data_IF_764174909369
#
_entry.id   IF_764174909369
#
_cell.length_a   1.000
_cell.length_b   1.000
_cell.length_c   1.000
_cell.angle_alpha   90.00
_cell.angle_beta   90.00
_cell.angle_gamma   90.00
#
_symmetry.space_group_name_H-M   'P 1'
#
loop_
_entity.id
_entity.type
_entity.pdbx_description
1 polymer ?
#
# COMPACT_ATOMS: atom_id res chain seq x y z
N UNK A 1 22.39 36.94 -55.09
CA UNK A 1 22.09 35.77 -54.44
C UNK A 1 23.10 35.69 -53.37
N UNK A 2 23.04 35.04 -52.26
CA UNK A 2 22.03 34.11 -52.19
C UNK A 2 22.91 33.82 -50.17
N UNK A 3 21.37 34.11 -49.39
CA UNK A 3 22.04 34.09 -48.29
C UNK A 3 21.45 32.78 -47.87
N UNK A 4 21.77 31.72 -48.01
CA UNK A 4 20.78 30.26 -47.80
C UNK A 4 21.65 29.32 -46.80
N UNK A 5 22.92 29.15 -46.40
CA UNK A 5 23.59 28.29 -45.90
C UNK A 5 23.26 27.77 -44.20
N UNK A 6 23.12 28.85 -43.72
CA UNK A 6 23.19 28.77 -41.96
C UNK A 6 21.48 28.50 -41.68
N UNK A 7 20.92 28.07 -42.33
CA UNK A 7 19.05 27.37 -41.60
C UNK A 7 19.25 25.81 -41.76
N UNK A 8 19.71 25.45 -42.47
CA UNK A 8 20.16 23.84 -43.24
C UNK A 8 20.71 23.33 -42.06
N UNK A 9 21.94 23.84 -41.11
CA UNK A 9 22.12 22.71 -39.91
C UNK A 9 21.72 22.49 -38.91
N UNK A 10 20.93 23.43 -38.80
CA UNK A 10 20.11 23.82 -37.81
C UNK A 10 18.63 23.05 -37.69
N UNK A 11 17.97 23.00 -38.95
CA UNK A 11 17.09 21.69 -39.21
C UNK A 11 17.58 20.55 -39.24
N UNK A 12 18.30 20.19 -40.36
CA UNK A 12 19.04 19.24 -39.72
C UNK A 12 19.43 18.42 -38.81
N UNK A 13 19.76 18.86 -38.27
CA UNK A 13 20.22 18.23 -36.39
C UNK A 13 18.91 18.54 -35.79
N UNK A 14 17.84 19.54 -35.62
CA UNK A 14 16.43 19.20 -34.99
C UNK A 14 15.94 17.98 -35.97
N UNK A 15 15.91 18.18 -36.65
CA UNK A 15 14.82 16.52 -37.76
C UNK A 15 15.81 15.17 -37.35
N UNK A 16 17.11 15.30 -37.15
CA UNK A 16 17.24 14.17 -36.47
C UNK A 16 17.24 13.85 -34.90
N UNK A 17 17.24 14.49 -33.90
CA UNK A 17 16.60 14.14 -32.80
C UNK A 17 15.18 14.15 -32.49
N UNK A 18 14.15 14.91 -33.62
CA UNK A 18 13.31 14.81 -33.59
C UNK A 18 12.24 13.36 -34.16
N UNK A 19 13.19 12.57 -34.85
CA UNK A 19 13.34 11.02 -35.48
C UNK A 19 13.87 10.49 -34.18
N UNK A 20 14.87 10.27 -33.85
CA UNK A 20 15.37 10.03 -32.63
C UNK A 20 14.40 9.51 -31.29
N UNK A 21 13.99 10.88 -31.16
CA UNK A 21 12.52 10.66 -30.13
C UNK A 21 11.64 10.08 -30.65
N UNK A 22 11.21 9.94 -31.60
CA UNK A 22 10.11 9.09 -31.79
C UNK A 22 10.20 7.69 -31.84
N UNK A 23 11.93 7.29 -32.52
CA UNK A 23 12.28 5.83 -32.32
C UNK A 23 12.07 5.17 -30.79
N UNK A 24 13.21 6.31 -30.04
CA UNK A 24 12.85 6.08 -28.48
C UNK A 24 10.95 5.71 -27.71
N UNK A 25 10.45 6.86 -28.05
CA UNK A 25 8.90 6.91 -28.03
C UNK A 25 7.92 5.65 -27.87
N UNK A 26 8.24 5.06 -29.58
CA UNK A 26 8.05 3.83 -30.30
C UNK A 26 8.12 2.23 -29.54
N UNK A 27 9.26 2.55 -29.12
CA UNK A 27 10.47 1.68 -27.97
C UNK A 27 9.99 1.18 -27.01
N UNK A 28 9.44 2.61 -26.23
CA UNK A 28 8.88 2.82 -24.50
C UNK A 28 7.52 2.29 -24.93
N UNK A 29 6.76 2.58 -25.94
CA UNK A 29 5.54 1.63 -26.38
C UNK A 29 5.15 0.48 -26.54
N UNK A 30 6.30 0.52 -26.95
CA UNK A 30 6.61 -1.33 -27.27
C UNK A 30 6.45 -2.16 -26.52
N UNK A 31 7.77 -1.72 -25.07
CA UNK A 31 8.06 -2.65 -24.18
C UNK A 31 6.74 -2.52 -23.22
N UNK A 32 6.15 -1.21 -22.98
CA UNK A 32 4.83 -1.52 -21.96
C UNK A 32 3.81 -2.12 -22.16
N UNK A 33 3.33 -1.94 -23.54
CA UNK A 33 2.33 -3.00 -24.36
C UNK A 33 3.25 -4.69 -24.30
N UNK A 34 3.95 -4.97 -24.51
CA UNK A 34 4.95 -6.26 -23.53
C UNK A 34 4.82 -6.27 -22.82
N UNK A 35 4.41 -5.77 -21.86
CA UNK A 35 4.89 -6.15 -20.21
C UNK A 35 6.37 -6.05 -19.69
N UNK A 36 6.56 -5.63 -20.00
CA UNK A 36 8.44 -5.43 -20.09
C UNK A 36 8.23 -4.39 -18.84
N UNK A 37 9.42 -4.35 -18.32
CA UNK A 37 9.94 -3.32 -16.62
C UNK A 37 10.60 -2.47 -17.50
N UNK A 38 9.88 -1.24 -17.07
CA UNK A 38 11.44 0.29 -17.69
C UNK A 38 12.15 -0.03 -16.38
N UNK A 39 13.30 0.07 -16.83
CA UNK A 39 14.63 0.63 -15.74
C UNK A 39 15.28 1.80 -15.71
N UNK A 40 16.05 2.47 -14.68
CA UNK A 40 16.29 3.45 -14.14
C UNK A 40 16.96 3.98 -15.76
N UNK A 41 17.97 3.30 -16.44
CA UNK A 41 18.86 3.55 -17.67
C UNK A 41 17.80 3.51 -18.55
N UNK A 42 16.90 3.14 -18.82
CA UNK A 42 15.71 3.31 -20.44
C UNK A 42 15.45 4.69 -20.43
N UNK A 43 15.81 4.99 -21.62
CA UNK A 43 14.56 6.11 -22.06
C UNK A 43 13.08 5.84 -21.49
N UNK A 44 12.41 6.91 -21.05
CA UNK A 44 11.53 7.37 -20.66
C UNK A 44 10.57 8.14 -21.06
N UNK A 45 9.10 8.53 -21.67
CA UNK A 45 8.45 10.24 -20.96
C UNK A 45 8.74 11.05 -20.00
N UNK A 46 9.10 12.00 -19.91
CA UNK A 46 9.50 13.08 -19.01
C UNK A 46 8.06 12.89 -18.40
N UNK A 47 6.89 13.01 -19.09
CA UNK A 47 5.35 13.12 -18.52
C UNK A 47 5.67 12.07 -17.42
N UNK A 48 5.78 10.12 -17.86
CA UNK A 48 6.07 8.96 -17.09
C UNK A 48 6.78 9.23 -16.13
N UNK A 49 7.88 10.03 -16.21
CA UNK A 49 9.14 9.83 -15.20
C UNK A 49 8.64 10.65 -14.12
N UNK A 50 8.06 12.04 -14.35
CA UNK A 50 7.16 13.24 -13.45
C UNK A 50 6.04 12.31 -12.64
N UNK A 51 5.37 11.53 -13.27
CA UNK A 51 3.65 10.72 -12.91
C UNK A 51 4.49 9.66 -11.49
N UNK A 52 5.71 9.00 -11.86
CA UNK A 52 6.14 8.16 -11.35
C UNK A 52 6.93 8.55 -9.82
N UNK A 53 7.52 9.93 -10.07
CA UNK A 53 8.16 10.45 -8.63
C UNK A 53 6.66 11.01 -8.04
N UNK A 54 5.33 11.84 -8.49
CA UNK A 54 4.43 12.24 -7.81
C UNK A 54 3.96 11.26 -6.86
N UNK A 55 3.80 9.59 -7.67
CA UNK A 55 3.06 8.52 -6.86
C UNK A 55 3.78 8.32 -6.01
N UNK A 56 5.46 7.96 -6.41
CA UNK A 56 6.34 6.96 -5.28
C UNK A 56 6.36 7.85 -4.23
N UNK A 57 6.54 9.49 -4.30
CA UNK A 57 6.74 10.70 -3.14
C UNK A 57 5.39 10.56 -2.49
N UNK A 58 4.42 10.30 -2.90
CA UNK A 58 3.01 10.20 -2.17
C UNK A 58 2.86 9.08 -1.36
N UNK A 59 3.34 8.06 -1.86
CA UNK A 59 3.45 6.72 -1.25
C UNK A 59 4.40 6.83 -0.24
N UNK A 60 5.53 7.01 -0.31
CA UNK A 60 6.77 6.86 0.67
C UNK A 60 6.09 8.00 1.69
N UNK A 61 5.58 9.53 1.48
CA UNK A 61 5.13 10.50 2.29
C UNK A 61 3.64 9.34 3.29
N UNK A 62 3.29 8.96 2.58
CA UNK A 62 2.13 7.99 3.12
C UNK A 62 2.36 7.24 4.53
N UNK A 63 3.82 6.20 4.21
CA UNK A 63 4.50 5.73 5.29
C UNK A 63 5.08 6.19 6.41
N UNK A 64 5.72 7.52 6.27
CA UNK A 64 6.06 8.33 7.09
C UNK A 64 5.06 9.06 8.12
N UNK A 65 4.01 9.51 7.44
CA UNK A 65 3.03 10.32 8.08
C UNK A 65 1.89 9.09 9.09
N UNK A 66 1.84 7.72 8.04
CA UNK A 66 0.90 7.17 8.51
C UNK A 66 1.74 6.32 10.34
N UNK A 67 3.27 6.52 10.56
CA UNK A 67 3.70 6.41 11.57
C UNK A 67 2.82 6.86 12.93
N UNK A 68 2.48 7.54 12.65
CA UNK A 68 1.87 8.90 13.70
C UNK A 68 0.66 8.20 14.13
N UNK A 69 -0.32 8.25 13.70
CA UNK A 69 -1.55 7.79 14.39
C UNK A 69 -1.11 6.51 14.81
N UNK A 70 -1.17 5.61 14.67
CA UNK A 70 0.08 4.38 15.37
C UNK A 70 0.59 4.52 16.43
N UNK A 71 1.34 5.91 16.54
CA UNK A 71 2.93 5.48 17.46
C UNK A 71 2.40 6.34 18.16
N UNK A 72 1.26 7.42 17.80
CA UNK A 72 0.07 7.56 19.41
C UNK A 72 0.08 6.48 20.44
N UNK A 73 -0.35 5.42 20.12
CA UNK A 73 -0.95 4.38 20.87
C UNK A 73 0.45 3.19 21.77
N UNK A 74 1.65 3.51 20.94
CA UNK A 74 2.86 2.64 21.54
C UNK A 74 2.53 2.42 23.10
N UNK A 75 2.53 4.00 23.33
CA UNK A 75 2.99 3.87 24.83
C UNK A 75 1.67 3.42 25.56
N UNK A 76 0.48 3.21 25.69
CA UNK A 76 -0.58 2.96 25.73
C UNK A 76 -1.02 2.25 25.17
N UNK A 77 -0.85 0.97 24.79
CA UNK A 77 -0.94 -0.32 23.95
C UNK A 77 -1.32 -1.49 25.40
N UNK A 78 -2.32 -1.99 25.50
CA UNK A 78 -3.01 -2.90 26.82
C UNK A 78 -2.68 -3.92 27.05
N UNK A 79 -0.97 -4.55 26.46
CA UNK A 79 -0.52 -5.81 26.90
C UNK A 79 0.61 -5.83 25.97
N UNK A 80 1.78 -5.67 26.94
CA UNK A 80 3.28 -5.79 26.31
C UNK A 80 3.24 -6.90 24.59
N UNK A 81 2.05 -7.57 24.61
CA UNK A 81 2.18 -8.81 23.21
C UNK A 81 1.52 -7.51 21.86
N UNK A 82 0.57 -6.95 22.40
CA UNK A 82 0.10 -5.86 21.07
C UNK A 82 1.14 -4.67 21.40
N UNK A 83 1.94 -4.61 22.43
CA UNK A 83 3.25 -3.43 21.98
C UNK A 83 3.91 -3.50 21.37
N UNK A 84 4.56 -4.65 21.55
CA UNK A 84 5.63 -5.49 20.71
C UNK A 84 5.44 -5.89 19.11
N UNK A 85 3.80 -6.06 18.96
CA UNK A 85 3.53 -6.22 17.38
C UNK A 85 2.98 -4.65 16.61
N UNK A 86 2.78 -3.70 17.37
CA UNK A 86 2.35 -2.36 16.99
C UNK A 86 3.69 -1.52 17.05
N UNK A 87 4.70 -1.90 18.15
CA UNK A 87 6.62 -1.21 17.63
C UNK A 87 7.15 -2.17 16.22
N UNK A 88 7.09 -3.32 15.94
CA UNK A 88 7.21 -3.67 14.93
C UNK A 88 6.51 -3.24 13.80
N UNK A 89 5.17 -3.25 13.29
CA UNK A 89 4.47 -2.58 12.65
C UNK A 89 4.98 -1.38 11.97
N UNK A 90 5.01 -0.28 13.12
CA UNK A 90 5.87 1.01 13.02
C UNK A 90 7.31 1.24 12.51
N UNK A 91 8.08 0.40 12.79
CA UNK A 91 9.19 0.03 12.37
C UNK A 91 9.80 -0.46 10.93
N UNK A 92 8.59 -1.08 10.61
CA UNK A 92 8.70 -1.55 9.08
C UNK A 92 7.96 -0.25 8.26
N UNK A 93 6.88 0.29 8.61
CA UNK A 93 6.53 1.32 8.05
C UNK A 93 7.25 2.57 7.62
N UNK A 94 8.73 2.32 8.32
CA UNK A 94 9.50 3.32 8.33
C UNK A 94 10.52 2.59 7.25
N UNK A 95 11.03 1.86 7.06
CA UNK A 95 11.91 0.65 6.33
C UNK A 95 10.84 0.85 4.48
N UNK A 96 9.58 0.45 4.63
CA UNK A 96 9.04 0.98 3.42
C UNK A 96 8.73 1.76 2.95
N UNK A 97 8.89 3.61 4.19
CA UNK A 97 9.22 4.62 3.44
C UNK A 97 10.71 4.59 2.61
N UNK A 98 11.92 4.10 3.45
CA UNK A 98 13.09 4.24 3.01
C UNK A 98 13.57 3.45 1.51
N UNK A 99 12.09 1.92 1.10
CA UNK A 99 12.38 1.78 0.32
C UNK A 99 11.98 2.30 -0.80
N UNK A 100 10.54 3.02 -0.50
CA UNK A 100 10.09 3.87 -1.72
C UNK A 100 11.01 5.40 -2.20
N UNK A 101 11.65 5.75 -1.00
CA UNK A 101 12.44 6.86 -1.44
C UNK A 101 13.61 6.56 -2.41
N UNK A 102 13.82 5.69 -1.86
CA UNK A 102 15.16 5.10 -3.03
C UNK A 102 14.57 4.07 -4.29
N UNK A 103 13.31 3.86 -4.56
CA UNK A 103 12.77 3.55 -6.32
C UNK A 103 12.52 5.25 -6.72
N UNK A 104 12.14 6.26 -5.87
CA UNK A 104 12.01 7.23 -6.51
C UNK A 104 13.15 8.01 -6.79
N UNK A 105 14.26 7.91 -6.32
CA UNK A 105 15.74 8.44 -6.52
C UNK A 105 16.15 7.79 -7.65
N UNK A 106 15.86 6.84 -8.27
CA UNK A 106 16.28 6.16 -9.65
C UNK A 106 15.60 7.03 -11.01
N UNK A 107 15.28 7.90 -10.66
CA UNK A 107 14.35 8.56 -11.46
C UNK A 107 15.11 9.87 -11.49
N UNK A 108 15.69 10.41 -10.83
CA UNK A 108 16.54 11.47 -10.72
C UNK A 108 16.30 12.40 -9.70
N UNK A 109 15.35 12.70 -8.75
CA UNK A 109 15.15 13.13 -7.47
C UNK A 109 15.35 12.76 -6.79
N UNK A 110 15.99 14.11 -5.19
CA UNK A 110 16.49 13.06 -3.93
C UNK A 110 15.43 13.49 -2.73
N UNK A 111 15.62 12.04 -1.89
CA UNK A 111 14.91 12.00 -0.92
C UNK A 111 14.36 13.31 -0.38
N UNK A 112 15.64 14.35 0.16
CA UNK A 112 15.38 15.72 0.39
C UNK A 112 14.78 16.38 -0.22
N UNK A 113 14.68 16.59 -1.52
CA UNK A 113 13.79 17.72 -2.27
C UNK A 113 12.25 17.02 -2.62
N UNK A 114 12.10 15.98 -1.93
CA UNK A 114 10.58 14.95 -1.86
C UNK A 114 10.23 15.19 -0.74
N UNK A 115 10.92 15.19 0.70
CA UNK A 115 10.83 15.78 1.79
C UNK A 115 10.46 17.26 1.91
N UNK A 116 11.27 17.98 1.85
CA UNK A 116 11.09 19.80 1.17
C UNK A 116 9.37 19.67 0.69
N UNK A 117 8.90 18.70 -0.40
CA UNK A 117 8.23 19.18 -1.00
C UNK A 117 6.86 18.83 -0.26
N UNK A 118 6.88 17.77 0.99
CA UNK A 118 6.15 17.03 2.28
C UNK A 118 6.01 18.90 3.22
N UNK A 119 7.08 18.38 3.12
CA UNK A 119 6.91 19.76 4.49
C UNK A 119 6.28 20.90 3.82
N UNK A 120 6.97 21.55 2.53
CA UNK A 120 5.87 22.88 2.11
C UNK A 120 4.80 22.65 1.82
N UNK A 121 3.67 21.02 2.02
CA UNK A 121 2.71 21.36 1.52
C UNK A 121 2.32 20.65 -0.31
N UNK A 122 3.72 20.85 -0.96
CA UNK A 122 3.69 20.67 -2.16
C UNK A 122 3.55 19.41 -2.73
N UNK A 123 3.43 18.51 -1.48
CA UNK A 123 2.96 16.98 -2.21
C UNK A 123 2.52 16.43 -1.36
N UNK A 124 1.33 15.64 -1.31
CA UNK A 124 0.27 15.11 -0.62
C UNK A 124 1.32 13.67 -0.03
N UNK A 125 0.13 13.15 1.03
CA UNK A 125 0.19 12.03 1.95
C UNK A 125 -1.22 11.51 1.75
N UNK A 126 -1.46 10.28 2.01
CA UNK A 126 -2.68 9.42 1.95
C UNK A 126 -3.59 9.84 2.92
N UNK A 127 -5.05 10.13 2.18
CA UNK A 127 -5.71 11.04 3.33
C UNK A 127 -6.07 10.44 4.64
N UNK A 128 -6.47 8.88 4.29
CA UNK A 128 -6.37 8.48 6.07
C UNK A 128 -5.91 8.29 6.53
N UNK A 129 -4.48 9.18 7.09
CA UNK A 129 -3.80 9.89 8.10
C UNK A 129 -3.92 10.82 8.43
N UNK A 130 -5.07 11.23 8.23
CA UNK A 130 -5.78 12.76 8.89
C UNK A 130 -6.31 12.74 9.60
N UNK A 131 -6.90 11.55 9.97
CA UNK A 131 -8.22 10.69 10.76
C UNK A 131 -7.25 10.60 12.48
N UNK A 132 -8.19 10.75 13.42
CA UNK A 132 -7.81 10.74 14.83
C UNK A 132 -7.46 9.23 15.33
N UNK A 133 -6.82 8.65 15.84
CA UNK A 133 -7.10 7.18 16.73
C UNK A 133 -7.23 7.36 18.50
N UNK A 134 -8.84 7.42 18.57
CA UNK A 134 -9.45 7.79 19.79
C UNK A 134 -9.56 6.59 20.63
N UNK A 135 -9.60 5.90 19.92
CA UNK A 135 -9.23 4.24 21.45
C UNK A 135 -8.41 3.42 20.73
N UNK A 136 -8.26 2.33 21.59
CA UNK A 136 -7.02 1.90 21.15
C UNK A 136 -7.82 0.62 19.88
N UNK A 137 -8.90 0.58 20.04
CA UNK A 137 -9.95 -0.32 18.63
C UNK A 137 -9.37 0.18 17.58
N UNK A 138 -9.12 1.86 17.46
CA UNK A 138 -8.62 2.12 16.34
C UNK A 138 -7.21 1.39 15.65
N UNK A 139 -6.35 1.13 16.77
CA UNK A 139 -4.99 0.38 15.87
C UNK A 139 -5.80 -0.55 15.16
N UNK A 140 -6.46 -1.33 15.82
CA UNK A 140 -7.33 -2.29 15.08
C UNK A 140 -7.89 -1.93 13.73
N UNK A 141 -8.80 -1.23 13.83
CA UNK A 141 -9.50 -0.76 12.37
C UNK A 141 -8.31 -0.34 11.41
N UNK A 142 -6.79 0.46 11.72
CA UNK A 142 -5.77 1.11 10.44
C UNK A 142 -5.61 -0.59 10.80
N UNK A 143 -4.69 -1.30 11.43
CA UNK A 143 -4.26 -2.86 10.75
C UNK A 143 -5.74 -3.82 9.71
N UNK A 144 -6.68 -3.54 10.23
CA UNK A 144 -7.51 -4.30 9.66
C UNK A 144 -8.13 -3.25 8.19
N UNK A 145 -8.86 -2.25 8.27
CA UNK A 145 -9.21 -1.83 7.21
C UNK A 145 -8.58 -0.78 6.09
N UNK A 146 -7.32 -0.15 6.81
CA UNK A 146 -6.73 0.61 6.04
C UNK A 146 -5.26 -0.03 5.53
N UNK A 147 -4.69 -1.05 6.20
CA UNK A 147 -3.88 -1.79 5.42
C UNK A 147 -4.53 -2.62 4.86
N UNK A 148 -5.76 -2.76 5.18
CA UNK A 148 -6.28 -4.15 4.23
C UNK A 148 -6.75 -3.02 2.72
N UNK A 149 -7.07 -2.20 2.45
CA UNK A 149 -7.49 -1.31 1.50
C UNK A 149 -5.76 -0.65 0.69
N UNK A 150 -4.65 -0.43 1.71
CA UNK A 150 -3.53 -0.31 0.79
C UNK A 150 -3.04 -1.15 0.11
N UNK A 151 -2.96 -2.92 0.95
CA UNK A 151 -2.26 -4.22 0.48
C UNK A 151 -3.53 -4.45 -0.89
N UNK A 152 -5.09 -4.14 -1.05
CA UNK A 152 -5.88 -4.24 -1.89
C UNK A 152 -5.07 -2.94 -3.24
N UNK A 153 -4.66 -2.34 -2.64
CA UNK A 153 -3.65 -0.95 -3.94
C UNK A 153 -2.71 -1.38 -4.58
N UNK A 154 -1.84 -2.24 -3.72
CA UNK A 154 -0.64 -2.03 -3.94
C UNK A 154 -0.15 -3.59 -4.51
N UNK A 155 -0.91 -4.74 -4.01
CA UNK A 155 -0.26 -5.97 -5.39
C UNK A 155 -0.72 -5.70 -6.05
N UNK A 156 -1.29 -5.24 -6.98
CA UNK A 156 -1.61 -4.80 -8.31
C UNK A 156 -0.41 -4.13 -8.81
N UNK A 157 0.36 -3.03 -7.94
CA UNK A 157 1.49 -2.24 -8.24
C UNK A 157 2.98 -3.09 -8.13
N UNK A 158 2.81 -4.63 -7.77
CA UNK A 158 3.70 -5.70 -7.56
C UNK A 158 4.16 -5.63 -9.81
N UNK A 159 2.73 -5.26 -10.38
CA UNK A 159 3.08 -5.36 -11.92
C UNK A 159 3.01 -4.10 -12.00
N UNK A 160 3.53 -3.35 -11.61
CA UNK A 160 3.61 -1.48 -12.51
C UNK A 160 4.55 -1.68 -13.39
N UNK A 161 4.54 -1.10 -14.50
CA UNK A 161 5.90 -0.98 -15.63
C UNK A 161 7.12 -0.56 -15.19
N UNK A 162 6.60 0.21 -14.31
CA UNK A 162 8.28 0.27 -13.55
C UNK A 162 9.14 -0.66 -13.24
N UNK A 163 10.35 -0.76 -13.01
CA UNK A 163 10.88 -2.20 -12.36
C UNK A 163 10.92 -1.24 -10.50
N UNK A 164 12.02 -0.41 -10.56
CA UNK A 164 12.17 -0.35 -9.46
C UNK A 164 10.85 -0.56 -8.43
N UNK A 165 10.02 0.21 -8.36
CA UNK A 165 8.51 0.17 -7.89
C UNK A 165 8.23 -1.30 -7.35
N UNK A 166 7.61 -1.81 -9.07
CA UNK A 166 7.52 -2.93 -8.52
C UNK A 166 7.97 -3.88 -7.91
N UNK A 167 8.91 -3.66 -7.52
CA UNK A 167 9.99 -4.45 -6.93
C UNK A 167 9.99 -4.10 -5.30
N UNK A 168 9.91 -2.94 -5.11
CA UNK A 168 9.43 -2.05 -3.87
C UNK A 168 8.37 -2.81 -3.33
N UNK A 169 7.42 -2.96 -4.22
CA UNK A 169 5.58 -3.30 -3.76
C UNK A 169 5.80 -4.80 -3.14
N UNK A 170 6.48 -5.68 -4.25
CA UNK A 170 6.96 -7.49 -3.77
C UNK A 170 7.07 -7.26 -2.17
N UNK A 171 8.12 -6.07 -2.38
CA UNK A 171 9.17 -6.34 -0.16
C UNK A 171 7.67 -5.78 0.01
N UNK A 172 7.25 -4.91 -0.14
CA UNK A 172 6.51 -4.24 1.09
C UNK A 172 4.71 -5.14 1.27
N UNK A 173 4.04 -5.30 0.34
CA UNK A 173 3.15 -6.27 0.69
C UNK A 173 3.45 -7.61 1.18
N UNK A 174 4.94 -8.17 0.96
CA UNK A 174 4.76 -9.71 2.04
C UNK A 174 4.95 -9.38 3.43
N UNK A 175 5.45 -7.88 3.70
CA UNK A 175 5.62 -7.54 5.43
C UNK A 175 4.46 -6.91 6.11
N UNK A 176 3.77 -6.02 4.94
CA UNK A 176 2.38 -5.61 5.51
C UNK A 176 1.42 -6.79 5.81
N UNK A 177 0.93 -7.90 4.95
CA UNK A 177 0.09 -8.59 4.61
C UNK A 177 0.15 -9.29 6.31
N UNK A 178 1.64 -9.48 6.70
CA UNK A 178 1.64 -10.45 8.41
C UNK A 178 0.76 -9.25 9.20
N UNK A 179 0.95 -7.53 9.32
CA UNK A 179 0.64 -6.16 9.76
C UNK A 179 -0.86 -6.43 9.71
N UNK A 180 -1.60 -6.63 8.92
CA UNK A 180 -2.72 -6.63 8.46
C UNK A 180 -3.32 -7.45 9.41
N UNK A 181 -2.70 -9.27 9.07
CA UNK A 181 -3.52 -10.01 9.89
C UNK A 181 -3.46 -9.87 11.27
N UNK A 182 -2.71 -9.25 11.77
CA UNK A 182 -2.42 -9.12 13.42
C UNK A 182 -3.31 -7.86 13.77
N UNK A 183 -3.87 -6.81 12.63
CA UNK A 183 -4.84 -5.55 12.82
C UNK A 183 -6.35 -6.65 12.94
N UNK A 184 -6.53 -7.29 12.09
CA UNK A 184 -7.74 -8.43 12.48
C UNK A 184 -7.96 -8.61 13.30
N UNK A 185 -6.42 -9.59 13.58
CA UNK A 185 -6.91 -10.54 15.07
C UNK A 185 -7.21 -9.13 16.16
N UNK A 186 -6.14 -8.22 16.41
CA UNK A 186 -7.06 -7.16 17.61
C UNK A 186 -8.44 -6.91 17.65
N UNK A 187 -8.94 -6.60 16.35
CA UNK A 187 -10.54 -6.59 16.51
C UNK A 187 -11.43 -7.70 16.59
N UNK A 188 -10.85 -8.80 16.78
CA UNK A 188 -11.29 -10.25 16.75
C UNK A 188 -11.43 -10.69 18.40
N UNK A 189 -10.44 -10.06 18.91
CA UNK A 189 -10.08 -10.25 20.61
C UNK A 189 -10.90 -9.40 21.03
N UNK A 190 -11.25 -7.88 20.47
CA UNK A 190 -12.67 -6.82 20.85
C UNK A 190 -14.11 -7.27 20.87
N UNK A 191 -13.92 -7.60 20.12
CA UNK A 191 -15.52 -8.24 19.42
C UNK A 191 -15.72 -9.36 20.05
N UNK A 192 -15.12 -10.16 20.46
CA UNK A 192 -14.76 -11.67 21.25
C UNK A 192 -15.16 -11.05 22.58
N UNK A 193 -14.78 -10.15 23.19
CA UNK A 193 -14.36 -9.46 24.61
C UNK A 193 -15.54 -9.52 25.45
N UNK A 194 -15.69 -8.31 26.39
CA UNK A 194 -16.27 -7.50 27.13
C UNK A 194 -17.73 -6.85 26.39
N UNK A 195 -19.07 -6.58 26.65
CA UNK A 195 -19.75 -5.60 25.74
C UNK A 195 -19.20 -4.11 25.35
N UNK A 196 -18.36 -3.59 26.36
CA UNK A 196 -17.70 -2.12 26.32
C UNK A 196 -16.37 -2.48 25.35
N UNK A 197 -15.99 -3.76 24.70
CA UNK A 197 -14.51 -3.75 23.87
C UNK A 197 -15.55 -4.20 22.57
N UNK A 198 -16.51 -5.09 22.62
CA UNK A 198 -16.67 -5.17 21.14
C UNK A 198 -17.84 -3.87 20.93
N UNK A 199 -18.48 -2.70 21.51
CA UNK A 199 -18.88 -1.41 21.11
C UNK A 199 -17.43 -0.34 20.88
N UNK A 200 -16.76 -0.71 21.63
CA UNK A 200 -15.46 -0.07 21.02
C UNK A 200 -14.86 -0.36 19.81
N UNK A 201 -15.00 -2.08 19.27
CA UNK A 201 -14.29 -1.87 18.20
C UNK A 201 -15.46 -1.64 17.00
N UNK A 202 -16.70 -1.66 17.65
CA UNK A 202 -17.58 -1.15 16.37
C UNK A 202 -17.70 0.01 16.43
N UNK A 203 -17.19 1.28 16.98
CA UNK A 203 -17.16 2.52 17.01
C UNK A 203 -16.08 2.86 16.16
N UNK A 204 -14.58 2.32 15.88
CA UNK A 204 -13.91 2.41 15.67
C UNK A 204 -14.16 2.04 13.90
N UNK A 205 -14.90 1.33 14.11
CA UNK A 205 -15.34 0.34 12.35
C UNK A 205 -16.28 1.40 11.87
N UNK A 206 -17.13 2.25 12.50
CA UNK A 206 -17.93 3.49 12.28
C UNK A 206 -17.17 3.90 11.55
N UNK A 207 -16.33 4.91 12.78
CA UNK A 207 -15.69 6.09 11.73
C UNK A 207 -14.15 5.89 10.80
N UNK A 208 -13.76 4.31 10.64
CA UNK A 208 -12.53 4.29 9.74
C UNK A 208 -13.31 3.91 8.22
N UNK A 209 -14.69 3.11 8.28
CA UNK A 209 -15.10 2.49 7.02
C UNK A 209 -14.82 3.27 6.01
N UNK A 210 -15.74 4.57 5.84
CA UNK A 210 -15.37 5.67 4.94
C UNK A 210 -13.91 6.29 4.52
N UNK A 211 -13.29 6.66 5.33
CA UNK A 211 -12.07 6.94 5.48
C UNK A 211 -11.16 6.07 4.29
N UNK A 212 -11.39 5.02 4.55
CA UNK A 212 -10.95 3.71 4.14
C UNK A 212 -11.07 3.48 2.57
N UNK A 213 -12.64 3.87 2.10
CA UNK A 213 -12.66 3.52 0.66
C UNK A 213 -12.10 4.64 0.33
N UNK A 214 -12.09 5.91 0.83
CA UNK A 214 -11.36 7.43 -0.07
C UNK A 214 -10.06 7.04 -0.35
N UNK A 215 -9.05 5.69 0.60
CA UNK A 215 -8.31 5.62 -0.10
C UNK A 215 -7.71 5.38 -1.24
N UNK A 216 -8.51 4.76 -2.06
CA UNK A 216 -8.72 4.27 -3.35
C UNK A 216 -8.76 5.32 -4.49
N UNK A 217 -8.90 6.72 -3.63
CA UNK A 217 -8.67 8.18 -4.49
C UNK A 217 -10.47 8.18 -5.45
N UNK A 218 -10.62 9.58 -5.92
CA UNK A 218 -11.89 9.77 -6.81
C UNK A 218 -12.66 8.99 -7.75
N UNK A 219 -13.81 9.14 -8.35
CA UNK A 219 -14.29 8.17 -8.94
C UNK A 219 -13.59 8.03 -10.46
N UNK A 220 -14.07 7.20 -11.26
CA UNK A 220 -13.15 6.89 -12.59
C UNK A 220 -13.40 7.68 -13.36
N UNK A 221 -14.12 8.83 -13.26
CA UNK A 221 -14.87 9.62 -13.93
C UNK A 221 -14.17 11.06 -13.81
N UNK A 222 -13.87 11.43 -12.76
CA UNK A 222 -13.38 12.27 -11.70
C UNK A 222 -12.08 12.17 -11.44
N UNK A 223 -11.13 11.22 -12.33
CA UNK A 223 -9.69 10.80 -11.78
C UNK A 223 -8.69 11.33 -13.01
N UNK A 224 -8.20 12.67 -12.64
CA UNK A 224 -7.96 13.15 -14.42
C UNK A 224 -6.06 12.20 -14.81
N UNK A 225 -5.63 11.69 -13.63
CA UNK A 225 -4.14 10.38 -14.09
C UNK A 225 -4.36 9.52 -14.53
N UNK A 226 -6.12 8.90 -13.80
CA UNK A 226 -6.09 7.90 -14.30
C UNK A 226 -5.90 6.70 -15.92
N UNK A 227 -6.72 7.57 -16.92
CA UNK A 227 -6.76 6.87 -18.80
C UNK A 227 -5.09 7.06 -18.45
N UNK A 228 -3.83 7.78 -18.38
CA UNK A 228 -2.87 8.20 -19.02
C UNK A 228 -1.87 6.86 -18.03
N UNK A 229 -2.18 6.75 -16.77
CA UNK A 229 -1.59 5.58 -15.80
C UNK A 229 -1.71 4.19 -16.35
N UNK A 230 -3.11 3.93 -16.70
CA UNK A 230 -3.30 2.72 -17.06
C UNK A 230 -2.84 2.72 -18.51
N UNK A 231 -2.69 3.27 -19.02
CA UNK A 231 -2.02 3.34 -20.41
C UNK A 231 -0.66 2.98 -20.37
N UNK A 232 0.06 3.31 -19.58
CA UNK A 232 1.71 3.45 -18.97
C UNK A 232 1.42 2.38 -18.55
N UNK A 233 0.48 1.31 -18.38
CA UNK A 233 0.50 0.53 -16.86
C UNK A 233 1.34 0.99 -15.44
N UNK A 234 1.35 2.01 -15.41
CA UNK A 234 1.63 2.06 -14.17
C UNK A 234 0.30 1.85 -12.61
N UNK A 235 -0.60 1.95 -13.05
CA UNK A 235 -1.98 1.84 -12.55
C UNK A 235 -2.82 0.27 -13.42
N UNK A 236 -2.92 -0.80 -12.67
CA UNK A 236 -3.40 -1.73 -13.69
C UNK A 236 -4.79 -2.16 -13.31
N UNK A 237 -5.87 -1.18 -12.21
CA UNK A 237 -7.02 -1.57 -11.92
C UNK A 237 -7.32 -0.29 -12.12
N UNK A 238 -8.59 0.13 -12.18
CA UNK A 238 -9.46 1.23 -11.73
C UNK A 238 -9.07 1.69 -10.85
N UNK A 239 -9.68 3.08 -9.86
CA UNK A 239 -10.15 3.14 -8.59
C UNK A 239 -11.43 2.75 -8.32
N UNK A 240 -12.54 2.91 -8.96
CA UNK A 240 -13.89 1.79 -8.64
C UNK A 240 -13.73 0.32 -8.43
N UNK A 241 -12.93 -0.39 -9.76
CA UNK A 241 -12.26 -1.57 -9.51
C UNK A 241 -12.05 -1.66 -7.90
N UNK A 242 -10.81 -1.62 -7.59
CA UNK A 242 -10.06 -1.96 -6.31
C UNK A 242 -11.26 -1.16 -4.71
N UNK A 243 -12.06 -0.56 -5.52
CA UNK A 243 -12.59 -0.02 -4.26
C UNK A 243 -13.72 -1.34 -3.94
N UNK A 244 -14.49 -1.46 -5.54
CA UNK A 244 -15.38 -2.46 -5.30
C UNK A 244 -15.18 -4.20 -4.68
N UNK A 245 -13.65 -4.50 -4.92
CA UNK A 245 -13.33 -5.52 -4.82
C UNK A 245 -12.77 -5.51 -2.93
N UNK A 246 -12.26 -4.53 -2.32
CA UNK A 246 -12.22 -4.11 -1.28
C UNK A 246 -13.22 -4.00 -0.52
N UNK A 247 -14.68 -3.72 -0.65
CA UNK A 247 -15.90 -3.77 -0.12
C UNK A 247 -16.37 -5.49 0.12
N UNK A 248 -16.22 -6.52 -1.15
CA UNK A 248 -16.49 -7.52 -1.13
C UNK A 248 -15.47 -8.39 -0.22
N UNK A 249 -14.29 -8.11 -0.09
CA UNK A 249 -13.14 -8.62 0.85
C UNK A 249 -14.13 -8.41 2.42
N UNK A 250 -14.18 -7.04 2.87
CA UNK A 250 -14.87 -6.34 4.07
C UNK A 250 -15.76 -7.30 4.49
N UNK A 251 -16.67 -7.73 3.72
CA UNK A 251 -17.95 -7.70 4.14
C UNK A 251 -18.60 -9.20 4.38
N UNK A 252 -17.07 -10.60 4.29
CA UNK A 252 -17.60 -11.69 5.12
C UNK A 252 -16.61 -11.08 6.57
N UNK A 253 -15.67 -10.59 6.04
CA UNK A 253 -14.59 -10.31 7.53
C UNK A 253 -15.69 -9.88 8.45
N UNK A 254 -16.22 -8.27 8.30
CA UNK A 254 -16.84 -8.07 9.28
C UNK A 254 -17.93 -8.90 9.97
N UNK A 255 -18.29 -9.86 9.19
CA UNK A 255 -19.07 -10.70 9.72
C UNK A 255 -18.68 -11.90 11.01
N UNK A 256 -17.61 -12.32 10.17
CA UNK A 256 -16.56 -12.88 11.12
C UNK A 256 -15.74 -12.56 12.37
N UNK A 257 -15.60 -11.19 12.32
CA UNK A 257 -15.41 -10.57 13.77
C UNK A 257 -16.97 -9.65 14.71
N UNK A 258 -18.41 -10.27 13.93
CA UNK A 258 -19.59 -9.63 14.49
C UNK A 258 -19.71 -8.36 14.84
N UNK A 259 -19.26 -7.86 13.63
CA UNK A 259 -19.17 -5.89 13.84
C UNK A 259 -20.01 -5.47 12.29
N UNK A 260 -20.55 -4.79 12.10
CA UNK A 260 -21.14 -4.16 10.88
C UNK A 260 -20.65 -3.03 10.67
N UNK A 261 -20.91 -2.76 8.86
CA UNK A 261 -20.25 -1.78 8.68
C UNK A 261 -21.25 -0.78 8.16
N UNK A 262 -20.57 0.51 8.47
CA UNK A 262 -21.45 1.72 8.89
C UNK A 262 -22.20 2.22 6.99
N UNK A 263 -22.47 1.35 6.54
CA UNK A 263 -22.85 1.66 5.04
C UNK A 263 -24.41 0.78 4.82
N UNK A 264 -25.79 1.23 5.43
CA UNK A 264 -27.04 0.46 4.59
C UNK A 264 -27.04 0.04 3.47
N UNK A 265 -26.63 0.85 2.42
CA UNK A 265 -26.41 0.07 1.20
C UNK A 265 -25.25 -0.74 1.11
N UNK A 266 -25.05 -1.45 1.28
CA UNK A 266 -24.28 -2.78 1.09
C UNK A 266 -25.28 -3.51 1.19
N UNK A 267 -25.33 -4.57 0.12
CA UNK A 267 -26.03 -5.81 -0.87
C UNK A 267 -25.63 -6.30 -1.74
N UNK A 268 -25.74 -7.94 -1.93
CA UNK A 268 -24.97 -8.57 -3.21
C UNK A 268 -25.99 -8.10 -4.11
N UNK A 269 -25.27 -7.77 -5.08
CA UNK A 269 -26.13 -7.73 -6.52
C UNK A 269 -25.46 -8.88 -7.17
N UNK A 270 -26.66 -9.77 -7.75
CA UNK A 270 -26.14 -11.19 -8.67
C UNK A 270 -25.50 -11.00 -10.26
N UNK A 271 -26.06 -10.00 -10.85
CA UNK A 271 -26.04 -9.14 -11.86
C UNK A 271 -24.41 -9.14 -12.09
N UNK A 272 -23.53 -8.25 -10.90
CA UNK A 272 -22.73 -7.63 -11.25
C UNK A 272 -21.71 -9.11 -10.66
N UNK A 273 -22.05 -9.81 -9.63
CA UNK A 273 -21.41 -11.25 -8.45
C UNK A 273 -20.43 -10.24 -7.68
N UNK A 274 -21.23 -9.03 -7.61
CA UNK A 274 -19.95 -7.78 -6.15
C UNK A 274 -21.09 -7.14 -4.84
N UNK A 275 -20.73 -6.60 -4.51
CA UNK A 275 -21.95 -5.96 -3.40
C UNK A 275 -21.58 -4.36 -3.85
N UNK A 276 -23.09 -3.85 -3.60
CA UNK A 276 -23.21 -2.53 -3.80
C UNK A 276 -23.02 -2.19 -2.64
N UNK A 277 -22.40 -0.65 -2.61
CA UNK A 277 -22.22 -0.09 -1.46
C UNK A 277 -22.68 1.58 -1.59
N UNK A 278 -22.98 2.29 -0.80
CA UNK A 278 -23.02 3.62 -0.47
C UNK A 278 -22.56 5.02 -1.07
N UNK A 279 -23.33 5.93 -1.45
CA UNK A 279 -22.00 7.03 -1.94
C UNK A 279 -21.14 7.67 -0.69
N UNK A 280 -20.15 7.54 -1.42
CA UNK A 280 -18.80 7.94 -0.31
C UNK A 280 -19.13 9.98 -0.45
N UNK A 281 -18.81 10.29 1.05
CA UNK A 281 -18.77 12.03 1.02
C UNK A 281 -17.57 12.26 0.14
N UNK A 282 -17.68 12.96 -0.79
CA UNK A 282 -16.76 13.36 -1.99
C UNK A 282 -16.14 14.33 -0.79
N UNK A 283 -17.29 15.47 -0.40
CA UNK A 283 -16.95 16.92 -0.18
C UNK A 283 -15.38 16.86 1.14
N UNK A 284 -16.19 15.82 1.98
CA UNK A 284 -15.26 15.30 2.81
C UNK A 284 -13.62 14.96 2.53
N UNK A 285 -13.92 14.05 1.74
CA UNK A 285 -12.45 13.87 0.68
C UNK A 285 -11.48 14.79 -0.04
N UNK A 286 -12.26 15.73 -0.49
CA UNK A 286 -11.92 17.13 -1.08
C UNK A 286 -11.54 18.06 0.03
N UNK A 287 -11.72 18.37 1.26
CA UNK A 287 -11.87 19.28 2.04
C UNK A 287 -10.57 18.23 3.04
N UNK A 288 -10.30 16.78 2.80
CA UNK A 288 -9.33 16.22 3.72
C UNK A 288 -8.18 16.79 3.00
N UNK A 289 -7.92 16.40 1.03
CA UNK A 289 -7.18 16.67 0.63
C UNK A 289 -6.27 17.96 0.30
N UNK A 290 -7.49 19.34 0.86
CA UNK A 290 -6.99 20.35 0.69
C UNK A 290 -6.10 20.77 1.80
N UNK A 291 -6.15 19.78 2.93
CA UNK A 291 -5.38 20.26 4.36
C UNK A 291 -6.76 20.82 5.64
N UNK A 292 -7.66 21.17 5.12
CA UNK A 292 -9.07 21.09 5.80
C UNK A 292 -9.49 19.50 7.18
N UNK A 293 -8.55 18.35 6.72
CA UNK A 293 -9.63 17.30 7.27
C UNK A 293 -9.31 17.53 9.21
N UNK A 294 -9.34 16.48 10.00
CA UNK A 294 -9.26 16.80 11.71
C UNK A 294 -7.67 16.41 11.90
N UNK A 295 -6.81 16.20 11.16
CA UNK A 295 -5.55 15.96 11.72
C UNK A 295 -4.49 16.61 10.80
N UNK A 296 -4.57 17.14 9.62
CA UNK A 296 -3.56 17.69 8.54
C UNK A 296 -2.60 18.80 8.73
N UNK A 297 -3.21 19.50 9.70
CA UNK A 297 -2.00 20.47 10.56
C UNK A 297 -0.97 19.96 11.29
N UNK A 298 -1.69 19.24 12.28
CA UNK A 298 -0.93 18.51 13.00
C UNK A 298 0.21 17.39 12.91
N UNK A 299 -0.52 16.72 11.64
CA UNK A 299 0.52 15.70 11.29
C UNK A 299 1.70 16.43 10.58
N UNK A 300 1.35 16.92 9.60
CA UNK A 300 2.64 18.22 9.02
C UNK A 300 3.17 19.28 10.09
N UNK A 301 2.89 19.70 11.47
CA UNK A 301 3.67 20.09 12.44
C UNK A 301 4.38 19.47 12.92
N UNK A 302 4.01 18.43 13.43
CA UNK A 302 4.56 17.28 13.89
C UNK A 302 5.76 16.42 12.96
N UNK A 303 5.47 16.57 11.63
CA UNK A 303 6.63 16.11 10.94
C UNK A 303 7.50 17.00 10.57
N UNK A 304 7.44 18.24 11.08
CA UNK A 304 8.38 19.96 10.19
C UNK A 304 8.81 19.56 11.63
N UNK A 305 8.30 19.88 12.70
CA UNK A 305 9.56 19.99 14.73
C UNK A 305 10.30 19.16 14.61
N UNK A 306 9.84 17.66 14.52
CA UNK A 306 11.12 16.38 14.64
C UNK A 306 12.15 16.92 12.97
N UNK A 307 11.87 17.17 12.31
CA UNK A 307 12.91 17.43 11.22
C UNK A 307 13.54 18.62 11.56
N UNK A 308 13.19 19.85 12.07
CA UNK A 308 13.53 21.33 12.58
C UNK A 308 14.45 21.26 13.80
N UNK A 309 13.87 20.28 14.95
CA UNK A 309 14.96 20.00 16.08
C UNK A 309 15.91 19.45 16.02
N UNK A 310 15.47 18.60 14.74
CA UNK A 310 16.62 17.50 14.53
C UNK A 310 17.97 17.72 13.61
N UNK A 311 17.74 19.03 13.04
CA UNK A 311 18.89 19.38 12.49
C UNK A 311 20.01 19.74 13.38
N UNK A 312 20.19 19.84 14.57
CA UNK A 312 21.63 19.50 15.05
C UNK A 312 22.14 18.73 15.36
N UNK A 313 21.34 17.09 15.06
CA UNK A 313 22.11 15.94 14.86
C UNK A 313 22.27 15.32 13.84
N UNK A 314 21.47 16.24 12.50
CA UNK A 314 22.36 15.77 11.30
C UNK A 314 23.53 16.80 11.37
N UNK A 315 23.68 18.35 11.36
CA UNK A 315 24.51 18.70 10.97
C UNK A 315 25.92 17.72 12.25
N UNK A 316 25.24 17.49 12.95
CA UNK A 316 26.54 16.91 14.23
C UNK A 316 27.35 15.58 13.03
N UNK A 317 26.26 14.84 12.74
CA UNK A 317 26.82 13.57 11.69
C UNK A 317 26.97 13.65 10.68
N UNK A 318 26.96 14.62 9.89
CA UNK A 318 27.79 15.63 8.38
C UNK A 318 29.20 16.01 8.90
N UNK A 319 29.47 16.84 10.02
CA UNK A 319 30.52 17.09 10.28
C UNK A 319 31.49 16.08 11.25
N UNK A 320 30.78 15.06 11.62
CA UNK A 320 31.68 13.91 11.94
C UNK A 320 32.42 13.52 10.79
N UNK A 321 31.69 12.69 9.93
CA UNK A 321 31.82 12.32 8.51
C UNK A 321 32.89 12.93 7.71
N UNK A 322 32.98 14.65 7.78
CA UNK A 322 34.00 15.28 7.00
C UNK A 322 35.01 15.14 7.35
N UNK A 323 35.07 14.98 9.11
CA UNK A 323 36.23 14.82 9.91
C UNK A 323 36.99 13.78 9.21
N UNK A 324 36.57 12.63 9.33
CA UNK A 324 37.06 11.43 8.64
C UNK A 324 37.57 11.29 7.88
N UNK A 325 36.63 11.62 6.81
CA UNK A 325 37.14 12.39 5.13
C UNK A 325 38.42 12.43 5.23
N UNK A 326 38.46 13.51 5.88
CA UNK A 326 40.14 14.26 5.88
C UNK A 326 40.71 13.84 6.09
N UNK A 327 40.96 12.98 6.99
CA UNK A 327 41.77 12.23 7.80
C UNK A 327 42.18 10.98 7.43
N UNK A 328 41.79 10.67 6.28
CA UNK A 328 41.88 9.81 5.54
C UNK A 328 41.61 8.08 5.72
N UNK A 329 40.53 8.63 7.00
CA UNK A 329 40.04 7.07 7.68
C UNK A 329 38.70 6.75 6.65
N UNK A 330 38.94 5.79 5.58
CA UNK A 330 37.49 5.26 5.07
C UNK A 330 37.15 4.83 5.95
N UNK A 331 35.86 4.83 6.14
CA UNK A 331 35.07 4.22 7.03
C UNK A 331 35.11 2.59 7.23
N UNK A 332 35.89 1.95 8.30
CA UNK A 332 36.09 0.34 7.81
C UNK A 332 34.15 -0.11 7.32
N UNK A 333 34.42 -0.39 5.98
CA UNK A 333 33.38 -1.45 5.66
C UNK A 333 33.40 -2.85 6.69
N UNK A 334 32.63 -2.81 7.60
CA UNK A 334 32.65 -4.21 8.79
C UNK A 334 33.17 -5.17 8.19
N UNK A 335 34.62 -5.93 8.62
CA UNK A 335 34.96 -7.19 7.89
C UNK A 335 34.21 -7.83 8.55
N UNK A 336 33.09 -8.56 7.75
CA UNK A 336 32.44 -9.73 7.90
C UNK A 336 33.68 -10.85 8.40
N UNK A 337 33.23 -11.36 9.65
CA UNK A 337 34.28 -12.05 10.55
C UNK A 337 34.11 -13.54 9.68
N UNK A 338 35.06 -13.86 8.75
CA UNK A 338 35.81 -14.71 8.39
C UNK A 338 35.09 -15.98 9.47
N UNK A 339 34.52 -17.03 9.36
CA UNK A 339 34.75 -18.35 10.91
C UNK A 339 36.01 -18.80 10.06
N UNK A 340 37.10 -19.28 10.60
CA UNK A 340 37.70 -19.89 9.91
C UNK A 340 37.13 -21.33 9.65
N UNK A 341 37.82 -21.76 8.41
CA UNK A 341 37.57 -23.54 7.73
C UNK A 341 38.46 -24.38 8.69
N UNK A 342 38.59 -25.23 9.67
CA UNK A 342 38.51 -26.54 9.91
C UNK A 342 38.31 -27.67 8.86
N UNK A 343 38.70 -28.17 8.11
CA UNK A 343 38.82 -29.43 7.27
C UNK A 343 39.06 -30.81 8.38
N UNK A 344 38.36 -31.77 8.16
CA UNK A 344 38.98 -32.95 7.98
C UNK A 344 37.55 -33.99 8.13
N UNK A 345 37.32 -34.70 7.40
CA UNK A 345 36.74 -36.10 6.69
C UNK A 345 35.92 -36.70 7.84
N UNK A 346 34.33 -36.87 7.26
CA UNK A 346 34.29 -38.55 7.11
C UNK A 346 32.80 -38.61 6.83
N UNK A 347 32.64 -38.90 5.59
CA UNK A 347 31.02 -39.66 5.17
C UNK A 347 30.75 -40.45 6.01
N UNK A 348 29.09 -39.96 6.56
CA UNK A 348 28.43 -41.05 7.51
C UNK A 348 26.80 -41.16 7.18
N UNK A 349 26.22 -41.92 6.47
CA UNK A 349 24.86 -41.94 6.21
C UNK A 349 24.18 -41.92 7.55
N UNK A 350 23.18 -41.32 7.49
CA UNK A 350 22.21 -40.81 8.29
C UNK A 350 21.29 -41.97 8.43
N UNK A 351 20.75 -42.51 9.55
CA UNK A 351 19.96 -43.85 9.88
C UNK A 351 18.25 -43.34 9.54
N UNK A 352 17.86 -44.18 8.78
CA UNK A 352 16.28 -44.73 8.73
C UNK A 352 15.63 -44.03 9.97
N UNK A 353 14.55 -43.33 9.87
CA UNK A 353 13.30 -43.27 10.71
C UNK A 353 12.24 -43.10 9.88
N UNK A 354 10.82 -43.96 10.08
CA UNK A 354 9.91 -44.45 9.05
C UNK A 354 8.71 -43.31 8.96
N UNK A 355 8.53 -43.00 7.77
CA UNK A 355 7.46 -42.10 7.30
C UNK A 355 6.08 -42.21 8.20
N UNK A 356 5.24 -41.08 8.41
CA UNK A 356 3.95 -41.25 8.27
C UNK A 356 3.01 -40.80 7.24
N UNK A 357 2.50 -41.80 6.13
CA UNK A 357 2.14 -41.56 4.81
C UNK A 357 0.71 -40.29 4.54
N UNK A 358 1.21 -39.44 3.98
CA UNK A 358 -0.15 -38.77 3.97
C UNK A 358 -0.84 -39.56 2.88
N UNK A 359 -2.52 -39.96 2.50
CA UNK A 359 -2.95 -40.09 1.68
C UNK A 359 -3.08 -39.74 0.02
N UNK A 360 -2.72 -40.08 -0.91
CA UNK A 360 -2.79 -39.28 -2.18
C UNK A 360 -4.25 -38.69 -2.97
N UNK A 361 -4.31 -38.26 -3.43
CA UNK A 361 -5.61 -37.66 -4.13
C UNK A 361 -5.64 -38.54 -5.17
N UNK A 362 -7.53 -38.75 -5.15
CA UNK A 362 -8.00 -40.06 -6.29
C UNK A 362 -9.02 -39.36 -6.71
N UNK A 363 -9.05 -39.01 -7.93
CA UNK A 363 -10.04 -38.92 -9.03
C UNK A 363 -11.80 -39.55 -8.21
N UNK A 364 -12.85 -38.14 -8.63
CA UNK A 364 -13.93 -38.40 -8.95
C UNK A 364 -14.66 -38.33 -9.51
N UNK A 365 -15.83 -39.59 -9.76
CA UNK A 365 -16.20 -39.54 -11.32
C UNK A 365 -17.73 -38.88 -10.87
N UNK A 366 -18.23 -38.19 -12.18
CA UNK A 366 -19.90 -37.80 -12.28
C UNK A 366 -21.12 -38.90 -11.73
N UNK A 367 -21.68 -38.23 -10.92
CA UNK A 367 -23.25 -38.55 -10.89
C UNK A 367 -24.33 -37.62 -11.20
N UNK A 368 -25.53 -38.36 -12.39
CA UNK A 368 -26.45 -38.17 -12.42
C UNK A 368 -27.43 -38.60 -11.66
N UNK A 369 -29.09 -37.94 -11.75
CA UNK A 369 -29.90 -37.65 -10.89
C UNK A 369 -30.65 -38.99 -10.65
N UNK A 370 -31.08 -39.01 -9.15
CA UNK A 370 -31.86 -39.71 -9.03
C UNK A 370 -33.48 -38.91 -8.14
N UNK A 371 -34.21 -39.90 -7.81
CA UNK A 371 -36.01 -38.94 -7.90
C UNK A 371 -36.40 -38.46 -7.02
N UNK A 372 -37.63 -37.87 -6.84
CA UNK A 372 -39.14 -37.84 -6.15
C UNK A 372 -39.62 -38.61 -5.66
N UNK A 373 -39.98 -38.98 -4.50
CA UNK A 373 -41.38 -39.23 -4.14
C UNK A 373 -42.11 -37.95 -2.62
N UNK A 374 -43.04 -37.22 -3.19
CA UNK A 374 -43.55 -36.27 -2.45
C UNK A 374 -44.84 -37.09 -1.30
N UNK A 375 -45.32 -36.69 -0.34
CA UNK A 375 -46.30 -36.56 0.37
C UNK A 375 -46.79 -35.28 1.09
N UNK A 376 -47.69 -35.19 0.32
CA UNK A 376 -48.56 -33.85 1.03
C UNK A 376 -48.92 -33.92 2.51
N UNK A 377 -49.04 -33.37 3.47
CA UNK A 377 -49.99 -33.23 4.57
C UNK A 377 -50.41 -31.38 4.32
N UNK A 378 -51.66 -31.77 4.48
CA UNK A 378 -52.48 -30.07 4.98
C UNK A 378 -52.92 -29.88 5.79
N UNK A 379 -53.18 -28.89 6.61
CA UNK A 379 -53.96 -28.38 7.52
C UNK A 379 -53.98 -26.37 8.04
N UNK A 380 -54.63 -25.77 7.15
CA UNK A 380 -54.89 -24.71 7.96
C UNK A 380 -55.33 -24.42 9.07
N UNK A 381 -55.74 -23.37 9.41
CA UNK A 381 -55.15 -22.31 10.68
C UNK A 381 -55.69 -22.05 11.70
N UNK A 382 -55.35 -20.93 12.97
CA UNK A 382 -56.61 -20.76 13.95
C UNK A 382 -55.97 -18.99 13.65
N UNK A 383 -57.27 -18.40 13.74
CA UNK A 383 -57.45 -16.93 13.87
C UNK A 383 -57.81 -16.68 15.59
N UNK A 384 -57.11 -15.34 15.57
CA UNK A 384 -58.15 -14.48 16.61
C UNK A 384 -58.88 -14.72 18.51
N UNK A 385 -57.97 -13.72 18.73
CA UNK A 385 -59.09 -13.17 20.04
C UNK A 385 -59.07 -13.71 21.37
N UNK A 386 -58.36 -13.00 22.54
CA UNK A 386 -59.14 -12.15 23.10
C UNK A 386 -58.09 -11.41 24.05
#
# INVERSE_FOLDING_TARGET
>A
MVAVTAGRTAQGAAGMTEAAAQTEEAAFDAAVAADERIEPRDWMPEAYRATLVRQMAQHAHSEIIGMQPEANWITRAPSLRRKAILMAKVQDEAGHGLYLYSAAETLGTSRDELLDKLHAGRQRYSSIFNYPTLTWADVGAIGWLVDGAAITNQVPLCRCSYGPYARAMVRICKEESFHQRQGFELLLALSRGTPAQHEMAQDAVNRWWWPSLMMFGPPDDASAHSAQSMAWKIKRHSNDELRRRFVDICVPQAQALGLTLPDPDIRWNEERGQHDYGEIDWTEFQEVLKGNGPCNDQRLAQRREAHEEGAWVRQAAAAYADKHRAQGESPSQGTGRTRPSDGSDTAATPPDHPGTAAPSAGSEPSAGPSPSTGTEVTAQPMEATT
#
